data_IF_242592157788
#
_entry.id   IF_242592157788
#
_cell.length_a   1.000
_cell.length_b   1.000
_cell.length_c   1.000
_cell.angle_alpha   90.00
_cell.angle_beta   90.00
_cell.angle_gamma   90.00
#
_symmetry.space_group_name_H-M   'P 1'
#
loop_
_entity.id
_entity.type
_entity.pdbx_description
1 polymer ?
#
# COMPACT_ATOMS: atom_id res chain seq x y z
N UNK A 1 13.60 -37.70 3.74
CA UNK A 1 13.86 -37.18 2.25
C UNK A 1 13.86 -35.36 1.85
N UNK A 2 15.16 -35.08 1.92
CA UNK A 2 15.07 -33.49 1.41
C UNK A 2 14.27 -32.59 1.38
N UNK A 3 14.26 -31.62 2.25
CA UNK A 3 14.07 -30.37 2.89
C UNK A 3 14.40 -29.29 1.41
N UNK A 4 13.83 -29.26 -0.06
CA UNK A 4 13.98 -28.51 -0.63
C UNK A 4 14.25 -26.67 -0.42
N UNK A 5 15.30 -26.43 0.26
CA UNK A 5 15.70 -24.53 0.59
C UNK A 5 16.04 -24.19 -1.03
N UNK A 6 15.74 -23.60 -1.97
CA UNK A 6 15.83 -22.91 -3.42
C UNK A 6 16.26 -21.62 -2.22
N UNK A 7 17.55 -21.62 -2.32
CA UNK A 7 18.03 -19.98 -2.56
C UNK A 7 18.17 -19.47 -3.36
N UNK A 8 17.44 -18.27 -3.62
CA UNK A 8 17.22 -17.43 -4.41
C UNK A 8 19.14 -16.79 -4.91
N UNK A 9 19.26 -17.45 -6.24
CA UNK A 9 20.66 -17.13 -6.88
C UNK A 9 20.24 -15.17 -7.14
N UNK A 10 20.94 -14.17 -6.63
CA UNK A 10 21.59 -13.19 -7.02
C UNK A 10 22.82 -13.55 -8.30
N UNK A 11 22.65 -12.97 -9.40
CA UNK A 11 23.86 -12.89 -10.50
C UNK A 11 24.88 -11.95 -10.27
N UNK A 12 26.00 -12.29 -9.85
CA UNK A 12 26.79 -11.38 -9.81
C UNK A 12 26.91 -10.67 -11.60
N UNK A 13 26.97 -9.70 -12.33
CA UNK A 13 27.30 -8.96 -13.40
C UNK A 13 27.64 -7.28 -13.42
N UNK A 14 28.96 -7.06 -13.74
CA UNK A 14 29.52 -5.64 -13.42
C UNK A 14 28.96 -5.93 -14.90
N UNK A 15 27.72 -4.51 -14.80
CA UNK A 15 27.15 -4.16 -15.94
C UNK A 15 26.59 -2.76 -15.26
N UNK A 16 26.76 -1.49 -15.61
CA UNK A 16 25.86 -0.24 -15.06
C UNK A 16 24.40 -0.45 -14.96
N UNK A 17 23.63 -0.53 -13.47
CA UNK A 17 22.89 -0.73 -13.23
C UNK A 17 22.00 -0.07 -14.00
N UNK A 18 21.20 -0.42 -15.24
CA UNK A 18 20.23 0.17 -15.30
C UNK A 18 19.08 -0.56 -14.15
N UNK A 19 18.70 0.47 -13.16
CA UNK A 19 17.85 0.21 -12.01
C UNK A 19 16.74 -0.03 -13.28
N UNK A 20 16.22 -1.05 -13.30
CA UNK A 20 14.65 -1.50 -13.78
C UNK A 20 13.85 -0.60 -12.62
N UNK A 21 13.50 0.34 -13.34
CA UNK A 21 12.34 0.68 -12.49
C UNK A 21 11.50 -0.16 -12.40
N UNK A 22 11.26 0.10 -11.09
CA UNK A 22 9.83 -1.33 -10.58
C UNK A 22 8.78 -0.43 -10.76
N UNK A 23 8.03 -1.22 -12.00
CA UNK A 23 6.69 -0.66 -12.48
C UNK A 23 5.59 -0.54 -11.48
N UNK A 24 5.90 -1.89 -10.34
CA UNK A 24 5.37 -1.98 -9.16
C UNK A 24 5.84 -1.76 -8.07
N UNK A 25 5.97 -0.70 -7.43
CA UNK A 25 6.43 0.09 -6.19
C UNK A 25 6.36 -1.13 -4.97
N UNK A 26 4.97 -1.57 -4.96
CA UNK A 26 4.37 -1.93 -3.40
C UNK A 26 3.39 -2.45 -3.50
N UNK A 27 2.50 -3.39 -2.92
CA UNK A 27 0.87 -3.81 -2.26
C UNK A 27 0.60 -2.54 -1.32
N UNK A 28 -0.46 -1.48 -1.61
CA UNK A 28 -0.67 -0.62 -1.43
C UNK A 28 -1.96 -0.98 0.04
N UNK A 29 -2.74 -1.99 -0.89
CA UNK A 29 -3.60 -1.98 0.13
C UNK A 29 -4.70 -3.24 -0.22
N UNK A 30 -5.40 -3.93 1.05
CA UNK A 30 -6.01 -5.08 0.08
C UNK A 30 -7.70 -4.34 0.79
N UNK A 31 -8.62 -4.34 -0.19
CA UNK A 31 -9.93 -4.08 -0.15
C UNK A 31 -10.74 -5.14 0.63
N UNK A 32 -11.49 -4.99 1.92
CA UNK A 32 -12.47 -5.59 2.42
C UNK A 32 -13.60 -5.31 2.20
N UNK A 33 -14.72 -5.68 1.07
CA UNK A 33 -15.81 -5.36 1.12
C UNK A 33 -16.93 -5.93 2.60
N UNK A 34 -17.52 -5.29 3.36
CA UNK A 34 -18.72 -5.69 4.17
C UNK A 34 -20.06 -5.16 4.42
N UNK A 35 -20.77 -6.10 4.88
CA UNK A 35 -22.25 -5.66 4.68
C UNK A 35 -22.38 -4.41 5.81
N UNK A 36 -21.65 -4.65 7.34
CA UNK A 36 -21.96 -3.94 8.32
C UNK A 36 -20.69 -3.11 8.53
N UNK A 37 -20.42 -2.02 8.00
CA UNK A 37 -19.50 -0.63 8.15
C UNK A 37 -19.26 -0.38 9.52
N UNK A 38 -20.10 -0.45 10.48
CA UNK A 38 -19.93 0.01 11.96
C UNK A 38 -19.17 -1.32 12.67
N UNK A 39 -20.02 -2.38 12.23
CA UNK A 39 -18.81 -3.83 13.06
C UNK A 39 -17.40 -3.40 12.71
N UNK A 40 -17.64 -3.86 11.17
CA UNK A 40 -16.17 -4.05 10.39
C UNK A 40 -15.21 -3.00 10.95
N UNK A 41 -15.64 -1.72 11.07
CA UNK A 41 -14.63 -0.42 11.80
C UNK A 41 -14.51 -0.46 13.56
N UNK A 42 -15.30 -0.80 14.06
CA UNK A 42 -14.82 -1.00 15.75
C UNK A 42 -14.28 -2.24 15.79
N UNK A 43 -14.42 -3.19 14.83
CA UNK A 43 -13.43 -4.36 14.58
C UNK A 43 -12.07 -4.14 14.78
N UNK A 44 -11.62 -3.80 13.55
CA UNK A 44 -10.13 -3.17 13.41
C UNK A 44 -9.59 -1.90 14.45
N UNK A 45 -10.16 -0.67 14.83
CA UNK A 45 -9.72 0.38 15.68
C UNK A 45 -10.05 0.14 16.96
N UNK A 46 -11.35 -0.64 17.13
CA UNK A 46 -11.48 -0.84 19.21
C UNK A 46 -9.87 -2.04 19.32
N UNK A 47 -10.20 -3.35 18.70
CA UNK A 47 -9.32 -4.59 18.83
C UNK A 47 -8.24 -4.39 18.63
N UNK A 48 -7.71 -3.74 17.60
CA UNK A 48 -6.20 -3.79 16.86
C UNK A 48 -5.75 -2.43 16.68
N UNK A 49 -6.22 -1.73 17.47
CA UNK A 49 -5.71 -0.15 17.43
C UNK A 49 -5.54 0.35 16.36
N UNK A 50 -5.99 -0.23 15.06
CA UNK A 50 -5.71 0.47 13.72
C UNK A 50 -6.22 2.02 13.14
N UNK A 51 -5.34 2.36 12.72
CA UNK A 51 -5.42 3.99 12.39
C UNK A 51 -6.30 4.56 11.26
N UNK A 52 -7.57 4.71 11.88
CA UNK A 52 -8.34 5.05 10.42
C UNK A 52 -7.93 6.56 9.70
N UNK A 53 -8.04 6.78 8.59
CA UNK A 53 -7.41 7.51 7.32
C UNK A 53 -8.55 8.60 6.58
N UNK A 54 -8.17 8.72 5.28
CA UNK A 54 -9.03 9.19 3.98
C UNK A 54 -10.04 7.89 4.31
N UNK A 55 -11.61 8.74 4.07
CA UNK A 55 -12.41 8.18 3.93
C UNK A 55 -13.32 9.02 2.57
N UNK A 56 -14.16 8.28 2.15
CA UNK A 56 -15.10 9.06 1.20
C UNK A 56 -16.43 8.32 0.85
N UNK A 57 -17.40 9.00 0.50
CA UNK A 57 -18.54 8.33 -0.52
C UNK A 57 -18.64 8.20 -1.75
N UNK A 58 -18.57 7.46 -2.28
CA UNK A 58 -19.03 7.66 -3.85
C UNK A 58 -20.54 7.81 -4.21
N UNK A 59 -21.57 8.73 -4.30
CA UNK A 59 -22.67 9.12 -4.17
C UNK A 59 -23.18 8.38 -5.56
N UNK A 60 -22.31 8.43 -6.84
CA UNK A 60 -23.04 7.94 -8.38
C UNK A 60 -22.80 6.48 -8.34
N UNK A 61 -21.59 5.86 -7.40
CA UNK A 61 -21.74 4.16 -7.27
C UNK A 61 -22.37 3.51 -5.90
N UNK A 62 -23.01 4.36 -5.19
CA UNK A 62 -23.51 3.81 -3.83
C UNK A 62 -22.72 3.16 -2.47
N UNK A 63 -21.55 3.86 -2.49
CA UNK A 63 -20.60 2.91 -1.82
C UNK A 63 -19.97 4.22 -0.81
N UNK A 64 -19.58 3.64 0.51
CA UNK A 64 -18.10 4.37 1.02
C UNK A 64 -17.12 3.49 0.78
N UNK A 65 -16.29 4.31 1.25
CA UNK A 65 -14.40 3.35 1.24
C UNK A 65 -13.57 4.24 2.59
N UNK A 66 -13.51 3.73 3.26
CA UNK A 66 -12.52 4.07 4.18
C UNK A 66 -11.05 3.30 4.28
N UNK A 67 -9.72 3.80 4.26
CA UNK A 67 -8.29 3.72 4.21
C UNK A 67 -8.31 3.46 5.92
N UNK A 68 -7.41 2.25 5.91
CA UNK A 68 -7.07 1.77 7.60
C UNK A 68 -5.80 1.83 7.56
N UNK A 69 -4.73 2.86 8.28
CA UNK A 69 -3.20 2.35 8.41
C UNK A 69 -2.98 1.11 10.04
N UNK A 70 -2.49 -0.05 8.96
CA UNK A 70 -2.11 -1.28 10.13
C UNK A 70 -0.54 -1.16 10.52
N UNK A 71 0.64 0.23 10.89
CA UNK A 71 1.56 0.87 11.20
C UNK A 71 2.56 1.68 9.46
N UNK A 72 3.47 0.60 9.36
CA UNK A 72 4.13 1.59 7.92
C UNK A 72 3.29 1.56 7.03
N UNK A 73 3.53 0.18 5.99
CA UNK A 73 3.10 0.41 5.16
C UNK A 73 2.04 -0.59 4.88
N UNK A 74 1.47 -0.79 5.56
CA UNK A 74 0.42 -2.22 5.88
C UNK A 74 -0.88 -1.48 5.93
N UNK A 75 -1.69 -1.96 5.28
CA UNK A 75 -3.20 -0.90 4.95
C UNK A 75 -4.07 -1.49 4.23
N UNK A 76 -5.59 -1.64 4.83
CA UNK A 76 -6.63 -2.23 4.16
C UNK A 76 -7.19 -0.96 4.28
N UNK A 77 -8.89 -1.10 3.21
CA UNK A 77 -9.59 -0.31 2.64
C UNK A 77 -10.76 -1.25 3.08
N UNK A 78 -11.67 -0.40 3.71
CA UNK A 78 -13.02 -1.16 3.60
C UNK A 78 -14.24 -0.29 2.85
N UNK A 79 -14.61 -1.10 2.28
CA UNK A 79 -15.73 -1.26 1.44
C UNK A 79 -16.96 -1.23 2.02
N UNK A 80 -18.01 -0.46 1.92
CA UNK A 80 -19.53 -0.87 1.88
C UNK A 80 -20.70 0.02 1.08
N UNK A 81 -21.59 -0.82 0.57
CA UNK A 81 -22.66 0.13 0.13
C UNK A 81 -23.44 1.04 0.34
N UNK A 82 -23.86 2.04 0.75
CA UNK A 82 -24.74 3.35 1.01
C UNK A 82 -26.11 3.14 0.16
N UNK A 83 -26.40 2.38 -0.94
CA UNK A 83 -27.66 2.59 -1.53
C UNK A 83 -27.36 1.56 -2.40
N UNK A 84 -28.85 1.14 -2.83
CA UNK A 84 -29.01 0.10 -4.31
C UNK A 84 -28.74 0.88 -5.61
N UNK A 85 -28.30 0.58 -6.90
CA UNK A 85 -27.67 -0.18 -6.98
C UNK A 85 -26.09 -0.07 -6.57
N UNK A 86 -25.08 -0.75 -6.08
CA UNK A 86 -24.13 -0.97 -5.11
C UNK A 86 -22.88 -1.89 -6.62
N UNK A 87 -21.82 -1.72 -7.02
CA UNK A 87 -21.23 -2.35 -7.93
C UNK A 87 -20.89 -3.31 -6.64
N UNK A 88 -20.87 -3.07 -5.24
CA UNK A 88 -20.75 -4.38 -4.07
C UNK A 88 -21.51 -5.67 -4.21
N UNK A 89 -22.41 -5.28 -4.70
CA UNK A 89 -24.20 -5.85 -4.00
C UNK A 89 -23.66 -7.17 -4.77
N UNK A 90 -23.60 -7.59 -5.86
CA UNK A 90 -23.08 -8.81 -6.49
C UNK A 90 -22.23 -9.53 -5.91
N UNK A 91 -20.98 -8.53 -5.31
CA UNK A 91 -19.96 -9.46 -4.16
C UNK A 91 -20.43 -9.80 -2.86
N UNK A 92 -21.18 -8.89 -2.29
CA UNK A 92 -21.98 -9.41 -1.27
C UNK A 92 -23.28 -10.38 -0.95
N UNK A 93 -23.79 -10.14 -2.12
CA UNK A 93 -24.90 -11.06 -2.81
C UNK A 93 -25.50 -12.21 -1.22
N UNK A 94 -24.59 -13.46 -1.19
CA UNK A 94 -24.72 -14.52 -0.24
C UNK A 94 -23.38 -14.47 0.67
N UNK A 95 -22.91 -13.29 1.14
CA UNK A 95 -21.52 -12.79 1.94
C UNK A 95 -21.89 -11.94 3.12
N UNK A 96 -21.15 -12.43 3.80
CA UNK A 96 -21.22 -10.95 5.06
C UNK A 96 -20.00 -10.28 5.11
N UNK A 97 -18.99 -10.12 4.29
CA UNK A 97 -18.26 -9.57 3.97
C UNK A 97 -16.77 -10.77 3.25
N UNK A 98 -15.86 -9.89 2.94
CA UNK A 98 -14.76 -10.44 2.32
C UNK A 98 -13.51 -9.96 1.53
N UNK A 99 -12.52 -10.14 1.66
CA UNK A 99 -11.19 -9.87 0.41
C UNK A 99 -12.14 -9.56 -0.93
N UNK A 100 -12.00 -8.21 -1.32
CA UNK A 100 -12.51 -7.59 -2.58
C UNK A 100 -11.39 -7.29 -3.70
N UNK A 101 -10.10 -6.86 -3.79
CA UNK A 101 -9.18 -7.09 -4.06
C UNK A 101 -7.68 -6.72 -3.46
N UNK A 102 -6.99 -6.36 -4.18
CA UNK A 102 -5.78 -5.81 -3.81
C UNK A 102 -5.26 -5.21 -4.83
N UNK A 103 -4.69 -4.09 -3.92
CA UNK A 103 -3.92 -2.52 -4.77
C UNK A 103 -2.35 -2.58 -4.82
N UNK A 104 -1.77 -2.53 -6.18
CA UNK A 104 -1.07 -2.44 -6.12
C UNK A 104 -0.21 -0.53 -6.96
N UNK A 105 0.81 -0.36 -6.08
CA UNK A 105 1.29 0.91 -6.65
C UNK A 105 1.92 0.89 -7.22
N UNK A 106 1.83 1.89 -8.30
CA UNK A 106 3.03 2.59 -9.71
C UNK A 106 3.05 3.51 -9.37
N UNK A 107 4.11 3.51 -9.58
CA UNK A 107 5.01 5.13 -10.37
C UNK A 107 4.25 5.75 -11.78
N UNK A 108 4.36 4.72 -12.30
CA UNK A 108 3.79 5.42 -13.87
C UNK A 108 2.51 4.16 -14.78
N UNK A 109 1.21 4.98 -14.56
CA UNK A 109 0.24 4.01 -14.80
C UNK A 109 0.13 3.66 -16.52
N UNK A 110 0.74 4.38 -17.19
CA UNK A 110 0.82 4.91 -18.73
C UNK A 110 2.10 4.21 -19.02
N UNK A 111 2.92 3.39 -18.39
CA UNK A 111 3.76 2.55 -18.53
C UNK A 111 3.54 1.25 -18.04
N UNK A 112 2.41 1.07 -17.15
CA UNK A 112 2.02 -0.43 -16.64
C UNK A 112 1.06 -0.94 -17.93
N UNK A 113 0.22 0.08 -18.12
CA UNK A 113 -0.94 -0.23 -19.11
C UNK A 113 -0.52 -0.74 -20.68
N UNK A 114 1.06 0.24 -21.01
CA UNK A 114 1.31 -0.07 -22.07
C UNK A 114 2.04 -1.87 -22.02
N UNK A 115 2.86 -1.81 -20.53
CA UNK A 115 2.90 -4.18 -20.40
C UNK A 115 2.18 -4.80 -20.65
N UNK A 116 0.90 -4.29 -20.31
CA UNK A 116 -0.10 -4.99 -19.84
C UNK A 116 -0.31 -5.17 -21.67
N UNK A 117 -0.44 -4.28 -22.26
CA UNK A 117 -0.80 -4.39 -23.73
C UNK A 117 0.27 -5.81 -24.21
N UNK A 118 1.45 -4.70 -24.66
CA UNK A 118 2.60 -5.54 -24.97
C UNK A 118 2.62 -7.08 -24.08
N UNK A 119 1.62 -7.99 -23.03
CA UNK A 119 2.23 -8.78 -22.66
C UNK A 119 0.91 -9.86 -23.17
N UNK A 120 0.01 -9.17 -23.52
CA UNK A 120 -1.70 -9.40 -23.96
C UNK A 120 -2.27 -9.89 -22.68
N UNK A 121 -2.15 -8.99 -21.70
CA UNK A 121 -3.07 -9.32 -20.51
C UNK A 121 -4.05 -8.50 -20.26
N UNK A 122 -5.51 -8.95 -20.43
CA UNK A 122 -6.44 -7.95 -20.42
C UNK A 122 -6.22 -7.00 -19.07
N UNK A 123 -7.32 -5.83 -19.02
CA UNK A 123 -7.32 -5.15 -18.25
C UNK A 123 -8.66 -4.55 -18.65
N UNK A 124 -9.31 -4.16 -17.57
CA UNK A 124 -10.42 -2.95 -17.90
C UNK A 124 -10.67 -1.43 -16.56
N UNK A 125 -11.67 -0.73 -16.55
CA UNK A 125 -11.54 0.24 -15.88
C UNK A 125 -10.62 1.46 -15.68
N UNK A 126 -9.70 1.54 -16.86
CA UNK A 126 -9.08 2.49 -16.89
C UNK A 126 -9.63 3.63 -16.43
N UNK A 127 -9.14 4.50 -15.36
CA UNK A 127 -9.29 6.05 -15.03
C UNK A 127 -7.98 6.63 -14.84
N UNK A 128 -8.11 8.20 -15.41
CA UNK A 128 -7.12 9.04 -14.76
C UNK A 128 -7.98 10.50 -14.22
N UNK A 129 -7.84 10.73 -12.99
CA UNK A 129 -8.13 11.60 -12.33
C UNK A 129 -7.14 12.56 -11.64
N UNK A 130 -6.37 12.73 -12.88
CA UNK A 130 -4.80 13.52 -13.01
C UNK A 130 -3.75 13.02 -11.95
N UNK A 131 -3.45 14.39 -10.81
CA UNK A 131 -2.48 14.11 -9.96
C UNK A 131 -2.68 13.46 -8.66
N UNK A 132 -4.43 13.38 -8.28
CA UNK A 132 -4.97 12.85 -7.49
C UNK A 132 -5.04 10.81 -7.66
N UNK A 133 -5.36 10.61 -8.60
CA UNK A 133 -5.58 9.36 -8.55
C UNK A 133 -5.60 8.89 -9.99
N UNK A 134 -4.93 7.69 -10.43
CA UNK A 134 -5.31 7.10 -11.70
C UNK A 134 -5.21 5.35 -11.48
N UNK A 135 -5.86 4.99 -12.31
CA UNK A 135 -6.13 3.33 -11.99
C UNK A 135 -6.76 2.43 -12.87
N UNK A 136 -6.86 1.48 -12.97
CA UNK A 136 -6.96 0.36 -14.31
C UNK A 136 -7.22 -1.27 -13.02
N UNK A 137 -7.94 -1.97 -13.74
CA UNK A 137 -8.16 -3.31 -12.68
C UNK A 137 -7.56 -4.25 -14.07
N UNK A 138 -7.16 -5.66 -13.40
CA UNK A 138 -6.92 -6.63 -14.14
C UNK A 138 -7.87 -7.95 -13.00
N UNK A 139 -8.68 -8.55 -14.10
CA UNK A 139 -9.84 -9.63 -13.75
C UNK A 139 -9.10 -10.99 -13.11
N UNK A 140 -10.35 -11.40 -12.21
CA UNK A 140 -9.10 -12.23 -11.68
C UNK A 140 -9.15 -13.65 -12.23
N UNK A 141 -9.83 -13.72 -13.47
CA UNK A 141 -9.49 -14.91 -14.45
C UNK A 141 -7.86 -14.62 -15.33
N UNK A 142 -7.45 -13.39 -15.20
CA UNK A 142 -6.10 -13.33 -15.79
C UNK A 142 -5.09 -13.15 -14.85
N UNK A 143 -5.70 -12.51 -13.17
CA UNK A 143 -4.40 -12.74 -12.29
C UNK A 143 -4.90 -13.56 -11.22
N UNK A 144 -4.88 -14.94 -11.76
CA UNK A 144 -4.27 -16.31 -10.58
C UNK A 144 -5.97 -15.93 -9.19
N UNK A 145 -7.42 -15.75 -9.71
CA UNK A 145 -7.92 -15.71 -9.15
C UNK A 145 -8.10 -14.31 -8.00
N UNK A 146 -7.54 -13.33 -8.52
CA UNK A 146 -7.17 -12.11 -7.38
C UNK A 146 -7.94 -11.56 -8.41
N UNK A 147 -8.64 -10.31 -7.74
CA UNK A 147 -9.08 -9.25 -8.94
C UNK A 147 -7.93 -8.13 -7.90
N UNK A 148 -7.27 -7.43 -9.11
CA UNK A 148 -5.98 -6.61 -8.77
C UNK A 148 -6.01 -5.54 -9.88
N UNK A 149 -6.06 -4.44 -8.55
CA UNK A 149 -6.10 -3.11 -8.83
C UNK A 149 -5.00 -2.99 -9.29
N UNK A 150 -4.19 -1.69 -10.05
CA UNK A 150 -2.96 -1.00 -10.06
C UNK A 150 -3.13 0.65 -10.19
N UNK A 151 -2.41 1.56 -9.16
CA UNK A 151 -2.43 2.54 -8.89
C UNK A 151 -2.07 3.58 -8.85
N UNK A 152 -1.87 4.61 -9.46
CA UNK A 152 -1.31 5.71 -9.24
C UNK A 152 -1.48 6.54 -8.83
N UNK A 153 -0.60 7.08 -7.77
CA UNK A 153 -1.23 8.55 -6.41
C UNK A 153 -0.04 8.81 -5.41
N UNK A 154 -0.07 9.69 -4.75
CA UNK A 154 0.39 10.25 -3.54
C UNK A 154 -0.32 9.49 -2.59
N UNK A 155 1.02 8.30 -1.91
CA UNK A 155 0.40 7.65 -0.77
C UNK A 155 -0.09 8.57 0.31
N UNK A 156 0.54 9.74 0.60
CA UNK A 156 0.65 10.53 1.87
C UNK A 156 -1.05 11.43 1.99
N UNK A 157 -1.61 11.15 0.63
CA UNK A 157 -2.67 12.15 0.32
C UNK A 157 -3.27 11.34 1.18
N UNK A 158 -3.56 9.94 1.58
CA UNK A 158 -5.01 9.01 1.93
C UNK A 158 -4.14 9.03 3.53
N UNK A 159 -3.18 8.97 4.17
CA UNK A 159 -2.99 8.95 5.48
C UNK A 159 -3.34 10.10 6.36
N UNK A 160 -3.37 9.36 8.10
CA UNK A 160 -3.56 10.29 8.81
C UNK A 160 -2.70 11.21 9.26
N UNK A 161 -2.66 12.14 9.46
CA UNK A 161 -1.56 13.17 10.06
C UNK A 161 -0.79 12.15 10.90
N UNK A 162 -1.42 11.33 12.10
CA UNK A 162 -0.46 10.88 13.10
C UNK A 162 0.08 9.98 12.70
N UNK A 163 0.24 9.17 11.47
CA UNK A 163 0.77 8.33 11.00
C UNK A 163 1.92 8.70 9.98
N UNK A 164 1.59 9.96 9.27
CA UNK A 164 2.17 10.64 8.43
C UNK A 164 3.42 11.68 9.34
N UNK A 165 4.61 11.60 8.53
CA UNK A 165 5.81 13.00 8.84
C UNK A 165 5.40 14.17 8.15
N UNK A 166 6.07 15.17 8.50
CA UNK A 166 5.99 16.58 7.89
C UNK A 166 6.68 16.32 6.43
N UNK A 167 5.89 17.06 5.84
CA UNK A 167 6.47 17.01 4.48
C UNK A 167 7.76 17.97 3.95
N UNK A 168 8.58 18.63 4.93
CA UNK A 168 9.70 19.20 5.10
C UNK A 168 10.61 18.56 6.10
N UNK A 169 10.46 17.25 6.18
CA UNK A 169 11.38 16.62 7.13
C UNK A 169 11.10 15.15 7.11
N UNK A 170 12.42 14.69 6.57
CA UNK A 170 12.93 13.64 5.97
C UNK A 170 12.91 11.91 6.91
N UNK A 171 13.72 12.56 8.36
CA UNK A 171 13.68 12.15 9.09
C UNK A 171 13.92 12.15 10.54
N UNK A 172 13.43 11.70 11.88
CA UNK A 172 13.84 12.71 12.99
C UNK A 172 14.44 11.54 14.33
N UNK A 173 15.46 11.96 14.78
CA UNK A 173 15.97 10.94 15.64
C UNK A 173 16.15 11.66 17.12
N UNK A 174 15.29 10.54 17.56
CA UNK A 174 14.75 11.14 19.22
C UNK A 174 15.46 9.85 20.13
N UNK A 175 16.17 11.21 21.11
CA UNK A 175 16.67 9.97 22.40
C UNK A 175 16.14 8.90 23.27
N UNK A 176 16.60 7.80 23.46
CA UNK A 176 15.67 6.79 24.56
C UNK A 176 16.28 6.32 25.45
N UNK A 177 16.18 5.83 26.23
CA UNK A 177 16.77 5.62 27.18
C UNK A 177 17.96 4.46 27.01
N UNK A 178 17.59 3.76 26.05
CA UNK A 178 18.68 2.74 25.77
C UNK A 178 19.46 2.99 24.24
N UNK A 179 19.21 4.02 23.90
CA UNK A 179 19.99 4.77 22.43
C UNK A 179 19.15 5.88 21.50
N UNK A 180 18.48 5.79 20.79
CA UNK A 180 17.88 6.57 19.61
C UNK A 180 16.94 5.57 19.15
N UNK A 181 15.61 6.21 18.90
CA UNK A 181 14.47 6.20 17.89
C UNK A 181 14.48 7.04 16.76
N UNK A 182 15.24 6.13 15.72
CA UNK A 182 15.24 6.91 14.45
C UNK A 182 13.86 6.47 13.57
N UNK A 183 13.27 8.07 13.20
CA UNK A 183 11.87 7.78 12.31
C UNK A 183 12.17 8.01 10.87
N UNK A 184 12.08 7.95 9.96
CA UNK A 184 12.14 7.82 9.04
C UNK A 184 10.82 8.51 7.91
N UNK A 185 10.81 9.01 7.10
CA UNK A 185 9.88 8.84 6.27
C UNK A 185 9.37 7.71 5.43
N UNK A 186 8.65 7.36 5.11
CA UNK A 186 8.53 6.15 4.04
C UNK A 186 7.86 6.60 2.72
N UNK A 187 8.98 5.87 1.59
CA UNK A 187 8.66 6.74 0.26
C UNK A 187 6.97 6.06 -0.39
N UNK A 188 6.77 5.40 0.75
CA UNK A 188 5.09 4.74 0.27
C UNK A 188 3.98 5.70 1.42
N UNK A 189 4.28 6.52 1.50
CA UNK A 189 3.35 7.38 2.78
C UNK A 189 3.78 6.67 3.99
N UNK A 190 3.61 7.48 5.30
CA UNK A 190 3.55 7.40 6.58
C UNK A 190 5.09 7.64 7.08
N UNK A 191 5.27 6.80 7.63
CA UNK A 191 6.62 6.38 8.66
C UNK A 191 6.90 5.43 9.11
N UNK A 192 8.30 5.19 9.19
CA UNK A 192 8.74 3.90 9.59
C UNK A 192 9.86 4.46 10.96
N UNK A 193 10.10 3.78 11.78
CA UNK A 193 10.72 3.64 13.25
C UNK A 193 11.40 2.85 13.49
N UNK A 194 12.33 2.95 13.91
CA UNK A 194 13.46 1.90 14.22
C UNK A 194 14.25 2.23 15.37
N UNK A 195 14.70 1.78 16.77
CA UNK A 195 15.02 1.38 17.58
C UNK A 195 16.59 1.03 17.30
N UNK A 196 17.31 2.06 17.84
CA UNK A 196 18.98 2.08 17.77
C UNK A 196 19.50 1.52 19.36
N UNK A 197 20.51 1.15 19.33
CA UNK A 197 20.98 0.97 20.35
C UNK A 197 22.51 1.96 20.55
N UNK A 198 23.03 2.35 21.13
CA UNK A 198 23.80 3.32 21.38
C UNK A 198 25.13 2.91 20.53
N UNK A 199 25.59 1.48 19.85
CA UNK A 199 26.68 0.52 19.34
C UNK A 199 26.23 0.95 18.24
N UNK A 200 24.90 0.83 17.64
CA UNK A 200 24.09 0.93 16.33
C UNK A 200 24.36 2.41 15.70
N UNK A 201 24.02 3.09 17.01
CA UNK A 201 23.89 4.87 16.58
C UNK A 201 25.51 4.78 16.30
N UNK A 202 26.23 4.65 16.78
CA UNK A 202 27.65 5.28 16.61
C UNK A 202 28.19 4.98 15.35
N UNK A 203 28.07 2.86 14.78
CA UNK A 203 28.16 2.92 13.53
C UNK A 203 27.64 3.36 12.57
N UNK A 204 25.80 3.84 12.85
CA UNK A 204 25.72 4.36 11.97
C UNK A 204 26.03 6.33 11.97
N UNK A 205 26.55 7.09 12.44
CA UNK A 205 27.26 8.17 12.56
C UNK A 205 28.65 7.87 11.82
N UNK A 206 28.92 7.05 11.57
CA UNK A 206 30.55 6.56 11.36
C UNK A 206 30.24 6.62 9.53
N UNK A 207 29.27 5.07 9.37
CA UNK A 207 28.79 5.17 8.15
C UNK A 207 28.57 6.38 7.48
N UNK A 208 27.77 7.36 8.12
CA UNK A 208 27.31 8.78 7.26
C UNK A 208 28.78 9.72 7.12
N UNK A 209 29.55 9.21 8.39
CA UNK A 209 30.74 10.63 8.04
C UNK A 209 31.46 9.88 6.97
N UNK A 210 31.43 8.38 6.76
CA UNK A 210 32.62 8.28 5.68
C UNK A 210 32.40 8.15 3.95
N UNK A 211 30.82 8.83 3.85
CA UNK A 211 30.55 9.23 2.56
C UNK A 211 30.65 10.65 2.10
N UNK A 212 30.95 11.60 3.13
CA UNK A 212 30.97 13.28 3.33
C UNK A 212 32.41 13.52 2.42
#
# INVERSE_FOLDING_TARGET
MSRMRQRCKTASGTGKSQRSSFMILRIDHVAIAVRDYEKAFSFFTRLFGVIPCAYAGDASMNYLWQMLSLGDLSRLELLTPTGSPSFLDNFLQDRQGGVHHMTLQTSDIYQTKTMLEDSNIPYFGFNDYGAVWKELFIHPRDAFGVLIQIAEFNSDDWLSPEVKMSRDTRWLAEKNPNGCTLVLAHPGGGKVSLDLDREEVKALIADLQDIL
#
